data_IF_994722516040
#
_entry.id   IF_994722516040
#
_cell.length_a   1.000
_cell.length_b   1.000
_cell.length_c   1.000
_cell.angle_alpha   90.00
_cell.angle_beta   90.00
_cell.angle_gamma   90.00
#
_symmetry.space_group_name_H-M   'P 1'
#
loop_
_entity.id
_entity.type
_entity.pdbx_description
1 polymer ?
#
# COMPACT_ATOMS: atom_id res chain seq x y z
N UNK A 1 9.33 10.11 -2.69
CA UNK A 1 7.38 10.55 -1.78
C UNK A 1 6.90 11.30 -3.36
N UNK A 2 6.68 10.49 -4.16
CA UNK A 2 5.72 11.24 -5.34
C UNK A 2 4.57 12.14 -4.93
N UNK A 3 4.28 13.84 -5.09
CA UNK A 3 3.31 14.17 -4.89
C UNK A 3 2.29 14.12 -5.75
N UNK A 4 1.76 12.72 -5.97
CA UNK A 4 0.72 12.69 -7.31
C UNK A 4 0.06 11.63 -6.85
N UNK A 5 -0.32 11.90 -5.77
CA UNK A 5 -1.70 10.64 -4.72
C UNK A 5 -3.08 10.56 -5.60
N UNK A 6 -3.45 11.15 -6.33
CA UNK A 6 -4.71 10.58 -7.44
C UNK A 6 -4.34 10.57 -8.43
N UNK A 7 -3.08 10.76 -9.24
CA UNK A 7 -2.56 9.77 -10.34
C UNK A 7 -2.58 8.67 -10.19
N UNK A 8 -1.95 8.09 -9.21
CA UNK A 8 -1.07 7.06 -8.66
C UNK A 8 -2.21 6.12 -7.93
N UNK A 9 -3.11 6.27 -7.64
CA UNK A 9 -4.26 5.56 -7.43
C UNK A 9 -5.48 5.33 -8.21
N UNK A 10 -5.44 6.50 -9.36
CA UNK A 10 -6.16 6.76 -10.74
C UNK A 10 -5.58 5.15 -11.66
N UNK A 11 -4.53 5.43 -11.61
CA UNK A 11 -3.56 4.10 -12.62
C UNK A 11 -3.75 2.71 -11.65
N UNK A 12 -3.56 2.74 -10.52
CA UNK A 12 -3.73 1.57 -9.90
C UNK A 12 -5.48 0.79 -9.48
N UNK A 13 -6.02 1.52 -10.21
CA UNK A 13 -7.26 1.30 -10.50
C UNK A 13 -8.79 1.42 -9.16
N UNK A 14 -7.90 2.64 -8.47
CA UNK A 14 -8.86 2.76 -6.97
C UNK A 14 -10.00 3.58 -7.39
N UNK A 15 -9.70 4.70 -8.20
CA UNK A 15 -10.11 5.93 -8.77
C UNK A 15 -10.49 5.86 -9.88
N UNK A 16 -11.67 6.25 -10.36
CA UNK A 16 -12.01 7.12 -11.49
C UNK A 16 -12.15 8.66 -11.51
N UNK A 17 -11.92 9.15 -12.73
CA UNK A 17 -12.23 10.51 -13.13
C UNK A 17 -13.06 11.48 -13.81
N UNK A 18 -13.69 12.10 -13.55
CA UNK A 18 -14.75 12.46 -14.45
C UNK A 18 -14.65 13.96 -14.96
N UNK A 19 -14.31 14.72 -16.38
CA UNK A 19 -14.31 15.94 -16.11
C UNK A 19 -15.51 16.91 -16.39
N UNK A 20 -15.17 18.06 -16.21
CA UNK A 20 -16.43 18.87 -16.73
C UNK A 20 -16.97 19.65 -15.10
N UNK A 21 -17.72 20.59 -14.92
CA UNK A 21 -17.88 21.43 -14.21
C UNK A 21 -18.72 20.38 -12.68
N UNK A 22 -19.02 19.42 -12.65
CA UNK A 22 -19.55 18.07 -11.73
C UNK A 22 -18.78 17.32 -11.98
N UNK A 23 -17.79 17.91 -12.58
CA UNK A 23 -16.37 16.65 -12.58
C UNK A 23 -15.75 16.39 -11.15
N UNK A 24 -14.64 15.86 -11.34
CA UNK A 24 -13.89 14.97 -9.69
C UNK A 24 -13.40 13.74 -9.56
N UNK A 25 -13.26 13.00 -8.20
CA UNK A 25 -12.61 11.61 -8.51
C UNK A 25 -13.28 10.67 -7.73
N UNK A 26 -13.66 9.74 -7.96
CA UNK A 26 -14.17 8.83 -7.12
C UNK A 26 -13.82 7.58 -6.81
N UNK A 27 -14.26 6.76 -6.33
CA UNK A 27 -14.03 5.32 -5.96
C UNK A 27 -14.49 4.63 -7.05
N UNK A 28 -13.58 3.83 -8.08
CA UNK A 28 -13.94 2.53 -8.79
C UNK A 28 -14.24 1.21 -8.46
N UNK A 29 -14.64 1.30 -7.06
CA UNK A 29 -14.59 -0.17 -6.50
C UNK A 29 -15.39 -0.17 -5.22
N UNK A 30 -16.18 -0.73 -3.91
CA UNK A 30 -16.61 -0.63 -2.66
C UNK A 30 -15.22 -0.24 -1.69
N UNK A 31 -15.86 0.66 -1.20
CA UNK A 31 -14.62 1.03 -0.22
C UNK A 31 -14.22 0.33 0.93
N UNK A 32 -15.24 -1.02 1.40
CA UNK A 32 -14.58 -2.01 2.08
C UNK A 32 -13.73 -2.60 0.90
N UNK A 33 -13.52 -2.83 -0.10
CA UNK A 33 -12.71 -3.40 -1.12
C UNK A 33 -10.73 -3.27 -0.78
N UNK A 34 -10.85 -1.60 -0.68
CA UNK A 34 -10.32 -0.68 -0.97
C UNK A 34 -9.16 -1.22 0.65
N UNK A 35 -8.11 -2.15 0.44
CA UNK A 35 -7.29 -2.55 1.52
C UNK A 35 -6.19 -1.43 1.63
N UNK A 36 -5.57 -0.76 3.17
CA UNK A 36 -4.48 0.34 3.35
C UNK A 36 -3.34 -0.48 2.57
N UNK A 37 -2.66 -1.77 2.76
CA UNK A 37 -1.69 -2.39 2.48
C UNK A 37 -1.41 -1.76 0.79
N UNK A 38 -2.85 -1.90 -0.24
CA UNK A 38 -2.96 -1.61 -1.77
C UNK A 38 -2.31 -0.56 -1.77
N UNK A 39 -2.99 0.68 -1.49
CA UNK A 39 -2.49 2.12 -1.47
C UNK A 39 -1.28 2.46 -0.89
N UNK A 40 -0.75 1.71 -0.04
CA UNK A 40 1.14 2.38 0.24
C UNK A 40 2.02 1.96 -0.72
N UNK A 41 1.12 0.46 -0.96
CA UNK A 41 1.80 0.15 -2.12
C UNK A 41 2.15 0.52 -3.60
N UNK A 42 1.17 0.84 -3.91
CA UNK A 42 0.96 1.90 -5.33
C UNK A 42 1.44 3.08 -4.82
N UNK A 43 1.32 3.80 -3.60
CA UNK A 43 2.23 5.23 -3.64
C UNK A 43 3.99 5.00 -3.27
N UNK A 44 4.21 3.76 -2.37
CA UNK A 44 5.68 4.09 -2.34
C UNK A 44 6.11 2.94 -2.81
N UNK A 45 5.59 2.05 -2.93
CA UNK A 45 6.23 0.91 -3.70
C UNK A 45 6.17 -0.35 -3.26
N UNK A 46 7.14 -1.60 -3.19
CA UNK A 46 7.36 -2.72 -2.17
C UNK A 46 7.44 -1.98 -0.95
N UNK A 47 6.63 -2.23 0.10
CA UNK A 47 7.11 -2.29 1.06
C UNK A 47 7.10 -3.18 2.03
N UNK A 48 8.93 -2.89 2.34
CA UNK A 48 9.63 -4.22 3.10
C UNK A 48 10.78 -3.58 3.84
N UNK A 49 9.48 -2.42 4.98
CA UNK A 49 10.66 -1.52 5.76
C UNK A 49 11.34 -2.07 6.68
N UNK A 50 12.02 -3.97 6.18
CA UNK A 50 12.82 -4.23 7.07
C UNK A 50 13.29 -5.54 6.29
N UNK A 51 14.21 -5.91 6.38
CA UNK A 51 14.35 -7.32 5.49
C UNK A 51 13.98 -8.33 6.23
N UNK A 52 13.42 -8.59 7.41
CA UNK A 52 12.62 -9.75 8.16
C UNK A 52 11.36 -9.77 7.97
N UNK A 53 10.87 -8.82 6.96
CA UNK A 53 9.36 -8.86 6.71
C UNK A 53 8.86 -9.27 4.99
N UNK A 54 10.20 -9.24 4.22
CA UNK A 54 10.27 -9.52 2.84
C UNK A 54 10.04 -10.74 2.58
N UNK A 55 9.15 -10.90 1.44
CA UNK A 55 8.97 -12.26 0.74
C UNK A 55 9.94 -13.03 0.06
N UNK A 56 10.85 -11.72 -0.52
CA UNK A 56 11.68 -12.30 -1.39
C UNK A 56 13.10 -11.81 -1.01
N UNK A 57 13.31 -11.12 0.16
CA UNK A 57 14.65 -11.03 0.32
C UNK A 57 14.80 -11.06 2.33
N UNK A 58 14.16 -12.12 2.70
CA UNK A 58 13.97 -12.48 4.28
C UNK A 58 15.96 -12.21 4.64
N UNK A 59 16.49 -11.33 5.37
CA UNK A 59 17.24 -11.19 6.33
C UNK A 59 16.40 -11.17 7.65
N UNK A 60 17.45 -11.66 8.99
CA UNK A 60 17.03 -11.56 10.27
C UNK A 60 17.72 -10.00 10.74
N UNK A 61 16.87 -9.13 11.37
CA UNK A 61 17.38 -8.19 11.91
C UNK A 61 17.64 -8.78 13.26
N UNK A 62 18.61 -7.43 13.24
CA UNK A 62 19.28 -7.29 14.83
C UNK A 62 18.43 -7.70 16.28
N UNK A 63 17.18 -6.89 15.92
CA UNK A 63 16.01 -7.16 17.16
C UNK A 63 14.67 -8.10 16.88
N UNK A 64 14.90 -8.92 15.80
CA UNK A 64 14.32 -10.32 15.48
C UNK A 64 14.18 -11.22 16.54
N UNK A 65 13.30 -10.96 17.85
CA UNK A 65 13.03 -11.95 18.94
C UNK A 65 11.67 -12.40 18.08
N UNK A 66 11.28 -13.52 17.72
CA UNK A 66 10.58 -14.33 17.04
C UNK A 66 9.18 -14.62 17.96
N UNK A 67 9.24 -14.37 19.42
CA UNK A 67 8.29 -14.57 20.05
C UNK A 67 7.43 -13.16 20.48
N UNK A 68 8.28 -12.26 19.94
CA UNK A 68 7.67 -10.49 20.29
C UNK A 68 7.44 -9.67 19.10
N UNK A 69 8.20 -10.20 17.94
CA UNK A 69 8.08 -9.39 16.56
C UNK A 69 6.76 -9.29 16.03
N UNK A 70 5.92 -8.16 16.30
CA UNK A 70 4.91 -7.84 15.65
C UNK A 70 4.89 -7.47 14.37
N UNK A 71 5.52 -7.17 13.89
CA UNK A 71 5.58 -6.60 12.27
C UNK A 71 5.64 -7.96 11.44
N UNK A 72 6.39 -9.07 11.79
CA UNK A 72 5.54 -10.23 11.15
C UNK A 72 4.58 -10.10 10.62
N UNK A 73 3.44 -9.84 11.58
CA UNK A 73 2.07 -10.70 11.74
C UNK A 73 1.34 -9.32 10.67
N UNK A 74 1.80 -8.30 10.27
CA UNK A 74 0.94 -7.12 9.95
C UNK A 74 1.01 -6.91 8.29
N UNK A 75 2.68 -7.73 7.78
CA UNK A 75 3.05 -6.95 6.49
C UNK A 75 2.31 -8.23 5.43
N UNK A 76 1.72 -10.03 5.77
CA UNK A 76 1.42 -10.66 5.54
C UNK A 76 0.06 -11.11 4.77
N UNK A 77 -0.67 -9.41 4.73
CA UNK A 77 -2.25 -9.33 4.73
C UNK A 77 -2.55 -8.32 3.50
#
# INVERSE_FOLDING_TARGET
MSLKILVDLKAGGILKSRRGPAGGHALSVLAEDVKLARILRLMDGPIAPLSCVSLHFYERCEDCVEEYCGLQRVELQ
#
